data_IF_354960527808
#
_entry.id   IF_354960527808
#
_cell.length_a   1.000
_cell.length_b   1.000
_cell.length_c   1.000
_cell.angle_alpha   90.00
_cell.angle_beta   90.00
_cell.angle_gamma   90.00
#
_symmetry.space_group_name_H-M   'P 1'
#
loop_
_entity.id
_entity.type
_entity.pdbx_description
1 polymer ?
#
# COMPACT_ATOMS: atom_id res chain seq x y z
N UNK A 1 14.81 -34.15 16.41
CA UNK A 1 14.40 -32.92 17.14
C UNK A 1 14.80 -31.69 16.35
N UNK A 2 13.77 -31.59 14.90
CA UNK A 2 13.38 -30.08 14.44
C UNK A 2 12.01 -29.81 14.37
N UNK A 3 11.62 -30.05 15.59
CA UNK A 3 10.29 -29.39 15.65
C UNK A 3 10.25 -28.09 16.48
N UNK A 4 11.12 -27.90 18.00
CA UNK A 4 11.88 -27.46 18.81
C UNK A 4 12.19 -25.89 18.78
N UNK A 5 13.20 -25.66 17.49
CA UNK A 5 13.76 -24.62 16.84
C UNK A 5 12.63 -23.81 16.58
N UNK A 6 12.08 -24.35 15.79
CA UNK A 6 10.98 -23.42 14.58
C UNK A 6 9.54 -22.84 15.83
N UNK A 7 9.43 -23.95 17.10
CA UNK A 7 8.29 -22.56 18.16
C UNK A 7 9.00 -21.73 18.83
N UNK A 8 10.38 -21.84 19.02
CA UNK A 8 11.36 -20.28 20.04
C UNK A 8 10.73 -19.77 19.12
N UNK A 9 11.34 -19.40 17.78
CA UNK A 9 11.78 -18.37 16.94
C UNK A 9 10.26 -17.41 16.48
N UNK A 10 9.38 -18.15 16.39
CA UNK A 10 7.87 -17.69 16.18
C UNK A 10 7.52 -17.06 17.39
N UNK A 11 7.50 -17.42 18.62
CA UNK A 11 7.61 -16.93 19.82
C UNK A 11 8.03 -15.45 20.40
N UNK A 12 9.37 -15.72 20.03
CA UNK A 12 10.20 -14.50 19.77
C UNK A 12 10.09 -13.51 19.42
N UNK A 13 9.42 -13.62 18.32
CA UNK A 13 8.74 -12.76 16.90
C UNK A 13 7.85 -11.90 17.17
N UNK A 14 6.82 -13.26 18.02
CA UNK A 14 5.49 -12.34 18.22
C UNK A 14 5.50 -11.35 19.67
N UNK A 15 6.59 -12.19 20.20
CA UNK A 15 6.69 -10.96 21.63
C UNK A 15 7.46 -9.50 20.98
N UNK A 16 8.20 -9.29 20.06
CA UNK A 16 8.54 -8.53 19.56
C UNK A 16 7.97 -7.48 18.98
N UNK A 17 7.06 -8.07 18.34
CA UNK A 17 5.55 -7.24 17.56
C UNK A 17 5.10 -6.65 18.58
N UNK A 18 4.71 -7.12 19.90
CA UNK A 18 3.65 -6.76 21.02
C UNK A 18 3.81 -5.60 21.72
N UNK A 19 5.31 -5.57 22.20
CA UNK A 19 6.26 -4.63 22.88
C UNK A 19 6.44 -2.97 22.39
N UNK A 20 5.93 -2.77 20.75
CA UNK A 20 5.89 -1.49 20.48
C UNK A 20 4.78 -1.55 19.38
N UNK A 21 3.96 -0.66 19.62
CA UNK A 21 2.24 -0.19 19.38
C UNK A 21 2.62 1.18 18.45
N UNK A 22 3.40 1.91 18.88
CA UNK A 22 3.66 3.27 18.64
C UNK A 22 4.69 3.64 17.74
N UNK A 23 5.81 2.78 17.59
CA UNK A 23 7.25 2.80 17.22
C UNK A 23 7.11 2.75 15.70
N UNK A 24 6.87 3.47 14.68
CA UNK A 24 6.77 3.27 12.98
C UNK A 24 8.89 3.20 13.20
N UNK A 25 9.84 1.91 12.95
CA UNK A 25 10.72 2.33 12.49
C UNK A 25 11.50 2.73 11.30
N UNK A 26 11.77 3.68 11.28
CA UNK A 26 12.23 4.50 10.21
C UNK A 26 13.72 3.34 9.72
N UNK A 27 13.76 2.64 10.47
CA UNK A 27 15.04 1.57 9.30
C UNK A 27 14.13 0.28 9.28
N UNK A 28 12.88 0.27 8.81
CA UNK A 28 12.38 -1.26 8.35
C UNK A 28 12.86 -1.68 6.97
N UNK A 29 12.43 -3.06 6.75
CA UNK A 29 12.90 -3.76 5.25
C UNK A 29 12.13 -2.51 4.32
N UNK A 30 13.47 -2.52 3.17
CA UNK A 30 12.79 -1.26 2.21
C UNK A 30 11.86 -0.89 2.11
N UNK A 31 11.12 0.42 2.58
CA UNK A 31 9.96 0.76 2.49
C UNK A 31 9.62 1.09 1.48
N UNK A 32 8.68 0.68 0.70
CA UNK A 32 8.76 1.13 -0.74
C UNK A 32 8.38 2.66 -0.93
N UNK A 33 9.00 3.54 -1.98
CA UNK A 33 8.65 4.93 -1.87
C UNK A 33 7.44 5.48 -1.62
N UNK A 34 6.99 6.20 -0.91
CA UNK A 34 5.01 6.97 -0.26
C UNK A 34 5.12 7.63 -1.44
N UNK A 35 3.62 7.72 -2.01
CA UNK A 35 3.27 8.77 -2.58
C UNK A 35 2.40 9.32 -2.14
N UNK A 36 2.10 10.86 -1.71
CA UNK A 36 1.36 11.78 -1.06
C UNK A 36 0.57 12.90 -2.07
N UNK A 37 -1.17 12.40 -1.84
CA UNK A 37 -1.80 13.40 -2.85
C UNK A 37 -2.51 14.32 -1.40
N UNK A 38 -2.76 15.13 -1.95
CA UNK A 38 -4.11 16.29 -0.96
C UNK A 38 -4.75 17.08 -1.77
N UNK A 39 -6.15 16.92 -1.41
CA UNK A 39 -6.82 18.10 -1.93
C UNK A 39 -7.76 19.07 -0.79
N UNK A 40 -7.82 19.99 0.07
CA UNK A 40 -7.74 20.55 0.76
C UNK A 40 -8.14 19.68 1.90
N UNK A 41 -9.09 19.43 3.39
CA UNK A 41 -9.13 18.64 4.56
C UNK A 41 -8.78 17.09 4.31
N UNK A 42 -8.99 16.65 3.16
CA UNK A 42 -8.72 14.93 2.30
C UNK A 42 -6.61 14.98 2.00
N UNK A 43 -6.09 13.82 2.51
CA UNK A 43 -5.23 13.46 1.62
C UNK A 43 -5.20 11.93 1.79
N UNK A 44 -4.28 11.37 0.63
CA UNK A 44 -4.14 9.85 0.64
C UNK A 44 -2.94 9.73 0.31
N UNK A 45 -1.75 8.33 1.53
CA UNK A 45 -0.60 7.72 1.40
C UNK A 45 -0.83 6.96 0.43
N UNK A 46 -0.01 6.85 -0.34
CA UNK A 46 0.32 5.16 -1.22
C UNK A 46 1.61 4.94 -1.54
N UNK A 47 1.51 3.41 -1.96
CA UNK A 47 2.96 3.44 -2.36
C UNK A 47 3.21 3.23 -3.98
N UNK A 48 4.23 3.03 -4.29
CA UNK A 48 4.84 3.30 -5.55
C UNK A 48 3.97 2.21 -6.90
N UNK A 49 2.79 1.26 -6.44
CA UNK A 49 2.16 0.55 -7.34
C UNK A 49 0.61 1.44 -6.85
N UNK A 50 0.11 2.33 -6.49
CA UNK A 50 -0.73 2.82 -5.75
C UNK A 50 -1.63 2.58 -4.93
N UNK A 51 -0.96 1.59 -4.03
CA UNK A 51 -1.61 0.59 -3.37
C UNK A 51 -1.47 1.46 -1.66
N UNK A 52 -2.56 1.01 -0.81
CA UNK A 52 -2.43 1.55 0.85
C UNK A 52 -2.26 -0.07 1.39
N UNK A 53 -1.91 0.67 2.70
CA UNK A 53 -1.97 -0.85 3.46
C UNK A 53 -0.33 -1.65 3.33
N UNK A 54 0.69 -1.52 2.39
CA UNK A 54 1.73 -2.45 2.43
C UNK A 54 2.25 -2.70 3.51
N UNK A 55 2.21 -2.40 4.74
CA UNK A 55 2.23 -2.53 6.00
C UNK A 55 1.18 -2.13 6.87
N UNK A 56 1.16 -3.26 7.77
CA UNK A 56 0.21 -3.36 9.19
C UNK A 56 0.60 -2.07 10.02
N UNK A 57 -0.50 -1.43 10.15
CA UNK A 57 0.07 -0.23 10.55
C UNK A 57 0.66 0.80 10.72
N UNK A 58 1.19 1.01 9.18
CA UNK A 58 1.52 1.83 8.42
C UNK A 58 1.11 3.31 8.48
N UNK A 59 1.75 4.22 8.27
CA UNK A 59 1.25 5.67 7.55
C UNK A 59 0.18 5.49 6.48
N UNK A 60 0.09 4.46 5.59
CA UNK A 60 -0.95 4.36 4.16
C UNK A 60 -1.66 4.85 4.51
N UNK A 61 -2.87 5.28 3.52
CA UNK A 61 -4.62 5.42 4.27
C UNK A 61 -4.83 6.32 3.25
N UNK A 62 -6.46 6.81 3.04
CA UNK A 62 -7.04 7.71 2.98
C UNK A 62 -7.69 8.56 3.94
N UNK A 63 -7.91 9.57 4.43
CA UNK A 63 -7.47 10.53 5.74
C UNK A 63 -8.60 11.56 4.90
N UNK A 64 -9.48 12.09 6.24
CA UNK A 64 -10.34 13.17 6.02
C UNK A 64 -10.45 13.95 7.05
N UNK A 65 -9.91 15.04 7.55
CA UNK A 65 -10.24 15.75 8.59
C UNK A 65 -9.61 14.47 10.06
N UNK A 66 -8.65 14.40 9.54
CA UNK A 66 -7.24 13.04 11.04
C UNK A 66 -8.12 12.28 10.79
N UNK A 67 -9.50 11.35 10.33
CA UNK A 67 -9.89 9.78 10.65
C UNK A 67 -9.54 9.56 9.26
N UNK A 68 -8.79 8.23 9.65
CA UNK A 68 -8.28 7.40 8.16
C UNK A 68 -9.64 6.41 8.19
N UNK A 69 -10.04 6.62 6.71
CA UNK A 69 -11.51 5.72 6.35
C UNK A 69 -10.73 4.75 5.28
N UNK A 70 -9.57 4.91 4.64
CA UNK A 70 -9.22 4.07 4.12
C UNK A 70 -7.95 3.13 4.49
N UNK A 71 -7.72 2.29 4.78
CA UNK A 71 -6.76 1.30 5.49
C UNK A 71 -5.89 0.28 4.77
N UNK A 72 -6.50 0.08 3.82
CA UNK A 72 -6.19 -0.85 2.92
C UNK A 72 -6.79 -0.93 1.13
N UNK A 73 -5.50 -0.64 0.52
CA UNK A 73 -6.33 -0.79 -0.81
C UNK A 73 -5.37 -1.40 -1.74
N UNK A 74 -5.62 -2.57 -2.44
CA UNK A 74 -4.62 -3.26 -2.77
C UNK A 74 -5.55 -3.85 -3.86
N UNK A 75 -4.71 -3.80 -5.26
CA UNK A 75 -5.06 -4.48 -6.60
C UNK A 75 -3.90 -5.26 -7.02
N UNK A 76 -4.78 -6.88 -7.18
CA UNK A 76 -4.02 -7.71 -7.42
C UNK A 76 -4.86 -8.71 -8.98
N UNK A 77 -3.71 -8.97 -9.74
CA UNK A 77 -4.58 -9.39 -10.88
C UNK A 77 -4.05 -11.02 -11.35
N UNK A 78 -5.31 -11.69 -11.11
CA UNK A 78 -4.82 -13.62 -11.19
C UNK A 78 -4.12 -13.73 -9.73
N UNK A 79 -4.73 -13.21 -8.36
CA UNK A 79 -4.29 -13.15 -7.27
C UNK A 79 -2.62 -12.65 -6.72
N UNK A 80 -2.05 -12.27 -8.07
CA UNK A 80 -0.44 -11.40 -7.57
C UNK A 80 -0.53 -10.28 -8.41
N UNK A 81 -0.20 -9.63 -7.29
CA UNK A 81 0.44 -7.77 -7.59
C UNK A 81 1.38 -7.82 -9.04
N UNK A 82 0.35 -6.89 -9.69
CA UNK A 82 1.07 -6.35 -10.86
C UNK A 82 2.31 -6.09 -10.82
N UNK A 83 3.44 -5.88 -11.78
CA UNK A 83 4.33 -5.94 -12.00
C UNK A 83 4.65 -4.15 -11.91
N UNK A 84 4.92 -3.09 -11.52
CA UNK A 84 5.46 -1.96 -12.03
C UNK A 84 6.49 -1.50 -12.77
N UNK A 85 6.11 -0.79 -13.70
CA UNK A 85 6.77 -0.38 -14.86
C UNK A 85 7.56 0.94 -14.66
N UNK A 86 6.30 2.10 -13.94
CA UNK A 86 6.67 3.40 -13.17
C UNK A 86 5.51 3.77 -12.68
N UNK A 87 5.52 4.84 -11.69
CA UNK A 87 4.63 5.96 -11.36
C UNK A 87 5.25 7.21 -10.83
N UNK A 88 4.39 8.41 -11.55
CA UNK A 88 4.62 9.66 -11.52
C UNK A 88 3.66 10.60 -10.91
N UNK A 89 4.35 11.06 -9.91
CA UNK A 89 3.25 12.12 -9.31
C UNK A 89 3.46 13.37 -10.46
N UNK A 90 1.67 14.09 -10.29
CA UNK A 90 2.33 15.94 -10.92
C UNK A 90 3.12 16.43 -9.89
N UNK A 91 3.66 17.29 -10.31
CA UNK A 91 4.31 18.50 -9.36
C UNK A 91 3.08 18.83 -8.40
N UNK A 92 2.16 19.11 -8.20
CA UNK A 92 1.09 19.96 -8.03
C UNK A 92 0.96 19.18 -6.74
N UNK A 93 1.15 17.85 -6.39
CA UNK A 93 0.58 16.46 -5.74
C UNK A 93 -1.17 16.27 -6.23
N UNK A 94 -1.63 16.85 -7.26
CA UNK A 94 -3.10 16.14 -7.35
C UNK A 94 -3.30 14.78 -7.91
N UNK A 95 -2.74 14.58 -8.86
CA UNK A 95 -2.86 13.29 -9.08
C UNK A 95 -1.44 12.20 -9.46
N UNK A 96 -1.86 11.16 -9.05
CA UNK A 96 -0.60 10.10 -9.24
C UNK A 96 -0.78 9.06 -10.62
N UNK A 97 0.08 8.85 -11.31
CA UNK A 97 0.13 7.89 -12.25
C UNK A 97 0.53 6.43 -12.15
N UNK A 98 0.37 5.33 -12.18
CA UNK A 98 1.18 4.03 -12.01
C UNK A 98 0.29 3.42 -13.39
N UNK A 99 1.82 2.75 -13.80
CA UNK A 99 1.90 2.20 -15.02
C UNK A 99 2.51 1.14 -14.53
N UNK A 100 1.47 -0.03 -14.93
CA UNK A 100 1.75 -1.63 -14.25
C UNK A 100 1.89 -2.82 -16.02
N UNK A 101 1.97 -3.75 -15.35
CA UNK A 101 1.86 -4.82 -16.15
C UNK A 101 2.16 -6.33 -15.64
N UNK A 102 1.47 -7.42 -16.24
CA UNK A 102 1.23 -8.69 -15.33
C UNK A 102 2.62 -9.58 -15.29
N UNK A 103 2.81 -10.39 -14.57
CA UNK A 103 3.60 -11.46 -15.05
C UNK A 103 3.12 -12.37 -15.66
N UNK A 104 4.04 -13.60 -15.70
CA UNK A 104 3.06 -14.67 -16.15
C UNK A 104 2.21 -15.82 -14.90
N UNK A 105 1.22 -15.62 -15.52
CA UNK A 105 -0.01 -16.57 -15.03
C UNK A 105 -0.25 -17.66 -15.65
N UNK A 106 0.05 -18.66 -14.46
CA UNK A 106 -0.47 -20.20 -14.90
C UNK A 106 -2.10 -20.28 -14.37
N UNK A 107 -2.44 -21.59 -15.55
CA UNK A 107 -3.69 -22.23 -14.97
C UNK A 107 -3.52 -23.75 -15.73
N UNK A 108 -3.88 -24.43 -14.48
CA UNK A 108 -3.68 -25.93 -14.54
C UNK A 108 -1.97 -26.45 -14.83
N UNK A 109 -1.24 -25.65 -14.89
CA UNK A 109 0.46 -25.74 -15.37
C UNK A 109 0.70 -25.51 -16.40
N UNK A 110 -0.04 -24.60 -16.95
CA UNK A 110 0.14 -24.06 -18.60
C UNK A 110 -0.25 -22.75 -18.51
N UNK A 111 0.86 -21.87 -19.10
CA UNK A 111 0.84 -20.75 -18.98
C UNK A 111 -0.40 -19.95 -20.31
N UNK A 112 -1.28 -19.66 -19.56
CA UNK A 112 -2.24 -18.78 -19.41
C UNK A 112 -2.32 -17.41 -19.95
N UNK A 113 -1.05 -16.35 -19.22
CA UNK A 113 -0.86 -14.87 -19.82
C UNK A 113 0.65 -14.97 -19.81
N UNK A 114 0.92 -14.67 -20.63
CA UNK A 114 2.22 -14.25 -21.00
C UNK A 114 2.77 -13.02 -19.70
N UNK A 115 4.35 -12.78 -19.44
CA UNK A 115 4.50 -11.38 -18.65
C UNK A 115 4.39 -10.70 -19.68
N UNK A 116 4.20 -9.09 -19.61
CA UNK A 116 4.41 -7.96 -20.64
C UNK A 116 2.89 -8.11 -21.43
N UNK A 117 1.66 -9.06 -21.51
CA UNK A 117 1.11 -8.94 -22.09
C UNK A 117 -0.41 -7.92 -21.84
N UNK A 118 -0.45 -7.30 -21.37
CA UNK A 118 -1.17 -6.25 -20.41
C UNK A 118 -0.34 -5.23 -19.76
N UNK A 119 -0.93 -3.83 -20.66
CA UNK A 119 -0.28 -2.67 -19.67
C UNK A 119 -1.87 -2.16 -18.83
N UNK A 120 -1.41 -1.66 -17.62
CA UNK A 120 -2.25 -1.25 -17.00
C UNK A 120 -1.88 0.01 -16.33
N UNK A 121 -2.78 1.13 -16.40
CA UNK A 121 -2.81 2.36 -16.45
C UNK A 121 -3.76 2.80 -15.38
N UNK A 122 -3.24 3.14 -14.06
CA UNK A 122 -3.59 3.51 -12.72
C UNK A 122 -3.77 5.07 -12.50
N UNK A 123 -4.67 5.87 -12.66
CA UNK A 123 -4.76 7.59 -12.19
C UNK A 123 -5.47 7.14 -11.30
N UNK A 124 -5.10 8.00 -9.97
CA UNK A 124 -5.42 8.31 -8.73
C UNK A 124 -5.39 9.92 -8.45
N UNK A 125 -6.82 10.32 -7.79
CA UNK A 125 -6.57 12.07 -7.98
C UNK A 125 -7.75 12.16 -6.30
N UNK A 126 -7.46 13.15 -5.66
CA UNK A 126 -8.41 13.92 -4.90
C UNK A 126 -9.26 14.78 -5.32
N UNK A 127 -10.52 14.67 -4.97
CA UNK A 127 -11.20 16.12 -5.53
C UNK A 127 -12.59 16.28 -4.54
N UNK A 128 -12.90 17.30 -4.28
CA UNK A 128 -13.85 17.81 -3.14
C UNK A 128 -13.98 16.63 -2.20
N UNK A 129 -12.80 15.99 -1.15
CA UNK A 129 -13.49 15.11 -0.19
C UNK A 129 -13.50 13.26 -0.80
N UNK A 130 -13.23 13.33 -2.08
CA UNK A 130 -13.53 12.11 -2.59
C UNK A 130 -12.14 11.65 -3.19
N UNK A 131 -11.60 10.44 -3.16
CA UNK A 131 -10.72 9.60 -3.82
C UNK A 131 -11.05 9.45 -5.11
N UNK A 132 -10.48 9.63 -6.30
CA UNK A 132 -11.05 8.46 -7.64
C UNK A 132 -9.96 8.36 -7.77
N UNK A 133 -10.15 7.07 -8.78
CA UNK A 133 -9.27 5.76 -9.23
C UNK A 133 -9.41 5.75 -10.45
N UNK A 134 -8.60 5.57 -12.02
CA UNK A 134 -9.75 5.64 -12.86
C UNK A 134 -8.04 4.04 -13.06
N UNK A 135 -8.81 3.11 -13.89
CA UNK A 135 -7.85 1.72 -14.15
C UNK A 135 -7.72 1.49 -16.19
N UNK A 136 -7.36 1.80 -16.58
CA UNK A 136 -7.45 1.21 -17.86
C UNK A 136 -6.57 0.38 -18.43
N UNK A 137 -6.95 -0.55 -18.99
CA UNK A 137 -6.20 -2.10 -19.53
C UNK A 137 -6.09 -1.91 -20.82
N UNK A 138 -4.87 -2.25 -21.29
CA UNK A 138 -4.51 -2.30 -22.90
C UNK A 138 -3.95 -4.21 -23.48
N UNK A 139 -4.40 -4.72 -23.88
CA UNK A 139 -4.00 -5.91 -24.50
C UNK A 139 -2.57 -5.85 -25.60
N UNK A 140 -1.74 -6.10 -25.62
CA UNK A 140 -0.76 -5.77 -26.42
C UNK A 140 -0.23 -7.16 -26.83
N UNK A 141 -1.38 -8.70 -26.43
CA UNK A 141 -1.43 -9.92 -27.34
C UNK A 141 -2.00 -9.68 -28.18
N UNK A 142 -1.55 -10.70 -28.85
CA UNK A 142 -2.29 -11.40 -30.68
C UNK A 142 -3.66 -12.29 -30.04
N UNK A 143 -3.93 -11.84 -28.72
CA UNK A 143 -5.66 -12.92 -28.50
C UNK A 143 -6.15 -12.24 -28.00
N UNK A 144 -7.37 -12.52 -27.41
CA UNK A 144 -8.34 -12.09 -26.30
C UNK A 144 -7.58 -12.77 -25.24
N UNK A 145 -7.22 -11.55 -23.60
CA UNK A 145 -6.82 -12.16 -22.52
C UNK A 145 -7.81 -12.14 -21.55
N UNK A 146 -8.00 -13.23 -21.10
CA UNK A 146 -8.96 -13.52 -19.41
C UNK A 146 -8.15 -14.06 -18.26
N UNK A 147 -8.14 -12.84 -17.39
CA UNK A 147 -7.48 -12.21 -16.01
C UNK A 147 -8.70 -12.02 -15.61
N UNK A 148 -8.43 -12.08 -14.00
CA UNK A 148 -9.77 -11.53 -12.71
C UNK A 148 -8.39 -10.37 -12.26
N UNK A 149 -9.68 -9.06 -12.29
CA UNK A 149 -9.08 -8.08 -11.48
C UNK A 149 -9.60 -7.87 -10.38
N UNK A 150 -9.02 -8.10 -8.74
CA UNK A 150 -9.24 -7.82 -7.81
C UNK A 150 -8.75 -6.68 -7.22
N UNK A 151 -9.80 -5.41 -6.73
CA UNK A 151 -9.75 -4.78 -5.34
C UNK A 151 -9.78 -5.22 -3.78
N UNK A 152 -8.79 -5.14 -3.25
CA UNK A 152 -8.73 -5.46 -1.63
C UNK A 152 -8.74 -4.54 -0.81
N UNK A 153 -10.05 -4.02 -0.50
CA UNK A 153 -10.70 -2.64 0.50
C UNK A 153 -10.69 -3.45 2.03
N UNK A 154 -10.04 -1.98 2.97
CA UNK A 154 -10.37 -1.98 4.61
C UNK A 154 -10.38 -1.30 4.97
N UNK A 155 -10.67 -1.18 6.11
CA UNK A 155 -11.09 0.26 6.67
C UNK A 155 -10.83 0.10 8.44
N UNK A 156 -10.75 1.05 9.21
CA UNK A 156 -10.06 1.17 11.01
C UNK A 156 -10.22 1.92 11.13
N UNK A 157 -11.29 3.14 10.71
CA UNK A 157 -11.32 4.55 11.30
C UNK A 157 -10.80 4.67 12.09
N UNK A 158 -9.34 4.69 11.96
CA UNK A 158 -8.68 5.04 13.11
C UNK A 158 -7.78 6.85 13.03
N UNK A 159 -8.06 7.23 14.24
CA UNK A 159 -7.89 8.44 14.44
C UNK A 159 -6.11 8.77 14.20
N UNK A 160 -6.09 9.75 13.33
CA UNK A 160 -4.16 10.47 13.18
C UNK A 160 -3.88 11.16 14.28
N UNK A 161 -3.46 10.49 15.57
CA UNK A 161 -2.89 11.07 16.19
C UNK A 161 -1.19 10.92 16.12
N UNK A 162 -0.70 12.36 16.06
CA UNK A 162 0.68 12.81 16.35
C UNK A 162 0.47 12.63 17.69
N UNK A 163 1.27 11.67 18.68
CA UNK A 163 1.90 11.53 20.11
C UNK A 163 2.53 12.74 19.79
N UNK A 164 1.97 13.88 20.51
CA UNK A 164 2.83 14.81 20.99
C UNK A 164 3.30 14.98 22.22
N UNK A 165 4.61 13.91 22.51
CA UNK A 165 5.22 13.52 23.71
C UNK A 165 5.94 15.31 24.13
N UNK A 166 5.30 15.67 24.85
CA UNK A 166 6.28 16.81 25.88
C UNK A 166 7.52 16.11 26.47
N UNK A 167 8.41 16.62 25.40
CA UNK A 167 9.78 16.35 26.07
C UNK A 167 10.07 17.84 27.11
N UNK A 168 9.68 17.56 27.83
CA UNK A 168 9.76 18.86 29.42
C UNK A 168 10.82 18.04 29.83
N UNK A 169 12.01 18.36 30.23
CA UNK A 169 13.17 18.28 31.04
C UNK A 169 12.57 18.40 32.95
N UNK A 170 12.93 17.56 33.28
CA UNK A 170 12.76 17.28 34.77
C UNK A 170 12.99 18.28 35.47
N UNK A 171 12.02 19.68 35.77
CA UNK A 171 12.70 20.80 36.55
C UNK A 171 13.29 20.34 37.79
N UNK A 172 14.28 20.45 38.00
CA UNK A 172 14.84 20.44 39.58
C UNK A 172 14.95 21.73 40.14
N UNK A 173 14.34 21.06 41.58
CA UNK A 173 13.15 22.11 42.31
C UNK A 173 15.10 21.96 43.31
N UNK A 174 15.23 23.12 43.75
CA UNK A 174 16.37 23.48 44.22
C UNK A 174 15.94 24.02 45.93
#
# INVERSE_FOLDING_TARGET
MTAEVTQLITIEAAERVAESPFYIPMTGPATRPRRSLKHDDTFIVLDSHGDIGASAGGPDGLFNADTRYLARLEMVLDEVQPLLLGSNLRDDNSALTVDLTNSDVYRNGRLALQKDTLHIVRTIFLWRGTAYQRIALQNHGDSPANFDLTLLFDNDFADFVVPITPNFPPLKVS
#
